data_IF_123326047928
#
_entry.id   IF_123326047928
#
_cell.length_a   1.000
_cell.length_b   1.000
_cell.length_c   1.000
_cell.angle_alpha   90.00
_cell.angle_beta   90.00
_cell.angle_gamma   90.00
#
_symmetry.space_group_name_H-M   'P 1'
#
loop_
_entity.id
_entity.type
_entity.pdbx_description
1 polymer ?
#
# COMPACT_ATOMS: atom_id res chain seq x y z
N UNK A 1 14.14 -21.56 55.17
CA UNK A 1 14.12 -22.15 53.68
C UNK A 1 12.95 -21.84 53.09
N UNK A 2 13.52 -20.73 52.42
CA UNK A 2 12.21 -19.59 50.88
C UNK A 2 12.17 -20.60 49.82
N UNK A 3 10.89 -21.01 49.13
CA UNK A 3 10.48 -21.27 47.48
C UNK A 3 9.23 -20.99 47.65
N UNK A 4 8.94 -19.39 47.09
CA UNK A 4 7.74 -18.44 46.79
C UNK A 4 7.77 -18.19 45.55
N UNK A 5 7.59 -18.74 44.42
CA UNK A 5 7.68 -18.27 42.85
C UNK A 5 6.23 -18.27 42.27
N UNK A 6 5.65 -17.35 41.86
CA UNK A 6 4.67 -17.47 41.15
C UNK A 6 4.63 -17.76 39.77
N UNK A 7 3.75 -18.61 39.02
CA UNK A 7 3.97 -18.77 37.89
C UNK A 7 3.53 -17.85 36.94
N UNK A 8 4.11 -17.54 35.55
CA UNK A 8 3.89 -16.73 34.88
C UNK A 8 3.14 -17.03 33.54
N UNK A 9 1.78 -17.12 34.16
CA UNK A 9 1.26 -17.21 32.84
C UNK A 9 -0.55 -16.83 33.07
N UNK A 10 -0.75 -15.77 33.71
CA UNK A 10 -2.43 -14.96 33.68
C UNK A 10 -2.06 -13.51 33.14
N UNK A 11 -1.23 -12.66 32.99
CA UNK A 11 -0.94 -11.48 32.03
C UNK A 11 -0.60 -11.64 30.72
N UNK A 12 -0.87 -12.66 29.97
CA UNK A 12 -1.17 -12.45 28.48
C UNK A 12 -2.48 -12.48 28.00
N UNK A 13 -3.31 -13.17 28.35
CA UNK A 13 -4.99 -13.11 27.65
C UNK A 13 -5.50 -11.76 27.66
N UNK A 14 -5.58 -11.04 28.83
CA UNK A 14 -6.20 -10.12 29.35
C UNK A 14 -5.66 -9.01 27.98
N UNK A 15 -4.37 -8.55 27.93
CA UNK A 15 -3.78 -7.85 26.91
C UNK A 15 -3.98 -7.65 25.52
N UNK A 16 -4.35 -9.24 25.17
CA UNK A 16 -4.53 -9.12 23.35
C UNK A 16 -6.02 -9.08 23.62
N UNK A 17 -6.90 -8.90 23.93
CA UNK A 17 -8.45 -9.15 23.89
C UNK A 17 -8.94 -7.21 23.47
N UNK A 18 -7.81 -6.20 24.45
CA UNK A 18 -7.95 -5.21 24.38
C UNK A 18 -7.53 -4.28 23.07
N UNK A 19 -6.38 -4.48 22.37
CA UNK A 19 -6.12 -4.68 20.88
C UNK A 19 -6.82 -5.24 20.30
N UNK A 20 -7.85 -6.42 20.17
CA UNK A 20 -8.90 -6.40 19.09
C UNK A 20 -10.10 -5.40 19.30
N UNK A 21 -10.52 -4.71 20.33
CA UNK A 21 -11.41 -4.00 20.69
C UNK A 21 -11.20 -2.30 19.75
N UNK A 22 -9.72 -2.00 20.25
CA UNK A 22 -9.32 -0.02 19.65
C UNK A 22 -9.63 -0.28 17.94
N UNK A 23 -8.82 -1.33 17.64
CA UNK A 23 -8.62 -1.14 16.07
C UNK A 23 -9.91 -1.25 15.26
N UNK A 24 -11.68 -0.79 15.55
CA UNK A 24 -12.38 -0.98 15.30
C UNK A 24 -13.21 0.51 15.30
N UNK A 25 -12.66 1.01 15.79
CA UNK A 25 -13.81 2.16 16.09
C UNK A 25 -13.32 3.07 14.95
N UNK A 26 -13.81 3.65 14.40
CA UNK A 26 -14.09 4.65 13.26
C UNK A 26 -14.44 6.30 14.15
N UNK A 27 -13.85 7.06 13.16
CA UNK A 27 -13.74 8.34 13.85
C UNK A 27 -14.53 9.50 12.78
N UNK A 28 -15.62 9.62 13.61
CA UNK A 28 -16.82 10.52 12.70
C UNK A 28 -15.92 11.41 12.17
N UNK A 29 -15.47 11.94 11.32
CA UNK A 29 -15.23 12.66 10.26
C UNK A 29 -15.73 14.85 10.35
N UNK A 30 -16.21 14.88 11.38
CA UNK A 30 -16.61 16.23 11.69
C UNK A 30 -16.37 16.63 12.54
N UNK A 31 -15.61 16.38 13.75
CA UNK A 31 -14.97 16.59 14.93
C UNK A 31 -13.60 16.65 15.48
N UNK A 32 -12.62 16.75 14.74
CA UNK A 32 -11.17 16.80 15.19
C UNK A 32 -10.57 18.31 15.28
N UNK A 33 -11.29 19.20 15.59
CA UNK A 33 -10.56 20.07 16.52
C UNK A 33 -11.27 20.15 17.88
N UNK A 34 -10.69 20.01 18.50
CA UNK A 34 -10.66 20.16 20.07
C UNK A 34 -11.60 18.90 20.91
N UNK A 35 -10.27 17.72 21.39
CA UNK A 35 -10.46 17.27 22.80
C UNK A 35 -9.10 16.60 22.76
N UNK A 36 -8.13 17.15 23.40
CA UNK A 36 -6.54 16.17 23.21
C UNK A 36 -7.12 16.80 24.84
N UNK A 37 -7.31 15.10 25.83
CA UNK A 37 -6.43 15.57 27.52
C UNK A 37 -6.81 13.91 27.45
N UNK A 38 -5.89 13.33 27.76
CA UNK A 38 -5.43 11.76 28.91
C UNK A 38 -6.14 10.69 27.55
N UNK A 39 -5.35 9.90 26.71
CA UNK A 39 -4.84 8.57 27.41
C UNK A 39 -4.72 8.02 26.04
N UNK A 40 -3.22 7.79 26.54
CA UNK A 40 -2.37 6.59 25.31
C UNK A 40 -2.61 5.58 24.58
N UNK A 41 -2.86 5.47 23.04
CA UNK A 41 -3.65 4.76 22.17
C UNK A 41 -2.62 3.36 22.06
N UNK A 42 -2.75 2.05 21.95
CA UNK A 42 -2.33 0.81 21.57
C UNK A 42 -1.59 1.11 20.15
N UNK A 43 -1.67 2.18 19.59
CA UNK A 43 -0.14 2.95 18.63
C UNK A 43 1.09 3.44 19.49
N UNK A 44 0.92 3.85 20.54
CA UNK A 44 2.06 4.27 21.72
C UNK A 44 2.75 2.77 22.15
N UNK A 45 1.96 1.80 22.26
CA UNK A 45 2.37 0.31 22.33
C UNK A 45 3.08 -0.19 21.64
N UNK A 46 2.89 0.10 20.26
CA UNK A 46 3.63 -0.96 19.21
C UNK A 46 5.41 -0.36 19.44
N UNK A 47 5.29 0.82 18.79
CA UNK A 47 6.70 1.55 19.12
C UNK A 47 7.16 1.80 20.25
N UNK A 48 6.63 1.34 21.57
CA UNK A 48 7.20 1.01 22.88
C UNK A 48 7.74 -0.22 22.68
N UNK A 49 7.26 -1.31 22.44
CA UNK A 49 7.59 -3.06 22.40
C UNK A 49 8.76 -3.16 22.12
N UNK A 50 8.97 -2.63 21.00
CA UNK A 50 10.55 -2.78 20.28
C UNK A 50 11.02 -1.53 19.60
N UNK A 51 11.94 -0.58 20.66
CA UNK A 51 12.42 0.76 20.13
C UNK A 51 13.72 0.46 18.86
N UNK A 52 13.46 0.94 17.99
CA UNK A 52 14.90 0.82 16.69
C UNK A 52 15.52 1.94 17.48
N UNK A 53 16.81 1.64 17.47
CA UNK A 53 17.84 2.00 17.72
C UNK A 53 18.23 3.41 16.45
N UNK A 54 17.60 4.50 16.37
CA UNK A 54 18.30 5.21 14.96
C UNK A 54 19.60 5.74 14.97
N UNK A 55 20.20 6.02 16.73
CA UNK A 55 21.51 6.70 16.62
C UNK A 55 22.75 6.70 15.59
N UNK A 56 22.79 5.06 15.11
CA UNK A 56 23.15 5.21 13.86
C UNK A 56 22.89 5.77 12.90
N UNK A 57 21.87 6.31 12.59
CA UNK A 57 21.36 7.14 11.47
C UNK A 57 21.42 8.71 11.50
N UNK A 58 20.92 8.79 12.87
CA UNK A 58 20.99 10.37 13.18
C UNK A 58 21.93 10.96 13.84
N UNK A 59 23.43 10.62 14.08
CA UNK A 59 24.59 10.82 14.30
C UNK A 59 25.28 11.65 12.63
N UNK A 60 24.66 11.14 11.50
CA UNK A 60 24.65 11.83 10.30
C UNK A 60 23.89 12.53 10.00
N UNK A 61 23.68 13.60 10.38
CA UNK A 61 23.30 14.05 9.51
C UNK A 61 23.54 15.49 8.61
N UNK A 62 23.74 14.98 7.55
CA UNK A 62 24.36 16.02 6.51
C UNK A 62 23.29 17.63 6.29
N UNK A 63 22.31 17.66 6.57
CA UNK A 63 21.66 18.88 6.24
C UNK A 63 20.46 18.99 7.57
N UNK A 64 20.30 20.45 8.04
CA UNK A 64 19.29 20.87 8.76
C UNK A 64 19.28 22.47 8.60
N UNK A 65 17.73 22.62 8.10
CA UNK A 65 17.59 23.96 7.86
C UNK A 65 16.08 24.61 8.05
N UNK A 66 16.12 25.71 8.43
CA UNK A 66 14.93 26.54 8.67
C UNK A 66 14.46 26.94 7.21
N UNK A 67 15.12 27.16 6.36
CA UNK A 67 15.33 27.58 4.91
C UNK A 67 14.00 27.11 4.22
N UNK A 68 13.27 27.15 3.56
CA UNK A 68 12.31 26.27 2.77
C UNK A 68 12.95 25.86 1.44
N UNK A 69 13.74 26.89 0.79
CA UNK A 69 13.97 26.87 -0.44
C UNK A 69 15.29 25.77 -0.40
N UNK A 70 15.84 26.15 0.57
CA UNK A 70 17.62 25.26 0.71
C UNK A 70 17.42 23.60 1.06
N UNK A 71 16.60 23.40 2.09
CA UNK A 71 15.97 21.73 2.05
C UNK A 71 15.54 21.46 0.92
N UNK A 72 15.15 22.35 0.07
CA UNK A 72 14.37 21.24 -0.86
C UNK A 72 15.13 21.09 -1.86
N UNK A 73 16.44 22.01 -2.50
CA UNK A 73 17.69 21.94 -3.10
C UNK A 73 18.18 20.86 -3.25
N UNK A 74 18.66 20.82 -1.35
CA UNK A 74 19.30 19.33 -0.93
C UNK A 74 18.62 18.39 -0.78
N UNK A 75 16.88 18.14 -0.65
CA UNK A 75 16.62 17.13 -0.57
C UNK A 75 16.31 16.17 -1.79
N UNK A 76 16.11 17.41 -3.36
CA UNK A 76 16.13 17.35 -4.06
C UNK A 76 17.39 16.50 -5.03
N UNK A 77 18.38 16.77 -4.45
CA UNK A 77 20.13 16.31 -5.05
C UNK A 77 20.22 15.35 -4.29
N UNK A 78 19.92 15.09 -3.28
CA UNK A 78 20.29 13.65 -2.14
C UNK A 78 18.88 12.68 -2.91
N UNK A 79 18.22 13.00 -2.15
CA UNK A 79 17.24 11.82 -2.37
C UNK A 79 16.10 11.55 -4.09
N UNK A 80 15.70 12.72 -4.61
CA UNK A 80 14.99 12.25 -6.20
C UNK A 80 14.64 14.02 -6.56
N UNK A 81 14.55 14.15 -7.87
CA UNK A 81 13.84 15.53 -8.57
C UNK A 81 12.65 15.38 -8.02
N UNK A 82 11.91 16.32 -7.59
CA UNK A 82 10.76 16.28 -6.66
C UNK A 82 10.31 17.81 -6.78
N UNK A 83 8.97 17.85 -7.29
CA UNK A 83 8.37 19.78 -6.66
C UNK A 83 7.58 18.85 -5.09
N UNK A 84 8.03 20.42 -4.74
CA UNK A 84 7.80 20.59 -2.81
C UNK A 84 6.95 21.80 -2.93
N UNK A 85 5.72 21.77 -2.19
CA UNK A 85 4.84 22.52 -2.24
C UNK A 85 4.32 22.85 -0.50
N UNK A 86 5.23 23.70 0.30
CA UNK A 86 4.31 24.03 1.58
C UNK A 86 3.71 24.32 2.05
N UNK A 87 2.78 23.55 2.54
CA UNK A 87 1.56 24.47 3.60
C UNK A 87 1.71 24.96 4.70
N UNK A 88 1.11 24.96 5.94
CA UNK A 88 0.96 25.14 7.28
C UNK A 88 2.09 24.60 7.88
N UNK A 89 2.90 25.69 8.97
CA UNK A 89 3.76 25.45 10.21
C UNK A 89 4.94 25.68 9.48
N UNK A 90 5.79 25.81 10.36
CA UNK A 90 7.60 26.11 10.49
C UNK A 90 8.26 25.21 9.44
N UNK A 91 9.03 25.46 8.95
CA UNK A 91 9.98 24.46 8.10
C UNK A 91 10.46 23.24 8.33
N UNK A 92 11.31 23.79 10.31
CA UNK A 92 11.92 22.85 11.23
C UNK A 92 12.50 21.20 10.45
N UNK A 93 13.22 21.32 9.32
CA UNK A 93 13.64 20.13 8.55
C UNK A 93 14.47 19.73 8.68
N UNK A 94 15.28 18.27 8.84
CA UNK A 94 15.82 17.72 9.05
C UNK A 94 16.38 16.60 8.05
N UNK A 95 17.46 16.19 7.03
CA UNK A 95 18.02 15.32 6.43
C UNK A 95 19.36 14.51 6.99
N UNK A 96 19.06 13.42 7.44
CA UNK A 96 20.17 11.90 7.69
C UNK A 96 20.33 11.48 6.52
N UNK A 97 21.32 11.05 5.96
CA UNK A 97 22.06 10.17 5.28
C UNK A 97 22.94 9.39 5.79
N UNK A 98 22.75 7.73 5.21
CA UNK A 98 23.95 6.39 5.29
C UNK A 98 23.68 5.94 4.09
N UNK A 99 24.83 5.60 4.06
CA UNK A 99 24.95 4.62 2.89
C UNK A 99 25.24 3.04 3.31
N UNK A 100 24.52 1.76 2.76
CA UNK A 100 24.86 0.80 3.19
C UNK A 100 25.04 -0.13 1.54
N UNK A 101 26.28 -0.07 1.25
CA UNK A 101 26.53 -0.40 0.23
C UNK A 101 25.46 0.09 -1.14
N UNK A 102 25.04 -0.25 -2.19
CA UNK A 102 24.00 0.06 -3.20
C UNK A 102 22.83 0.54 -2.59
N UNK A 103 22.34 0.58 -1.26
CA UNK A 103 21.33 1.07 -0.59
C UNK A 103 21.51 2.05 0.18
N UNK A 104 20.93 3.69 -0.30
CA UNK A 104 20.73 4.73 0.80
C UNK A 104 19.77 4.97 1.63
N UNK A 105 20.20 5.06 3.39
CA UNK A 105 19.12 5.60 4.29
C UNK A 105 19.00 6.81 4.44
N UNK A 106 18.04 7.20 4.71
CA UNK A 106 17.74 8.44 5.07
C UNK A 106 16.68 8.54 6.04
N UNK A 107 16.60 9.08 7.22
CA UNK A 107 15.70 10.22 7.97
C UNK A 107 15.17 11.22 7.59
N UNK A 108 14.46 11.65 7.13
CA UNK A 108 13.83 12.76 6.61
C UNK A 108 12.60 13.20 7.66
N UNK A 109 12.61 14.43 7.81
CA UNK A 109 11.74 14.58 8.93
C UNK A 109 11.36 16.92 8.30
N UNK A 110 9.75 16.40 7.87
CA UNK A 110 9.16 17.99 8.03
C UNK A 110 8.33 18.42 9.03
N UNK A 111 9.13 19.84 9.60
CA UNK A 111 8.11 20.55 10.23
C UNK A 111 6.67 20.90 10.29
N UNK A 112 6.85 21.55 9.34
CA UNK A 112 5.22 21.89 8.41
C UNK A 112 4.82 20.93 7.88
N UNK A 113 3.60 20.70 7.29
CA UNK A 113 2.87 20.33 6.17
C UNK A 113 3.42 20.72 5.17
N UNK A 114 3.34 19.16 4.08
CA UNK A 114 4.33 19.67 2.95
C UNK A 114 3.12 18.53 2.18
N UNK A 115 3.45 19.22 1.05
CA UNK A 115 2.85 18.05 -0.47
C UNK A 115 4.02 18.27 -1.72
N UNK A 116 4.28 16.58 -1.30
CA UNK A 116 5.69 15.89 -2.19
C UNK A 116 5.31 15.09 -3.45
N UNK A 117 5.88 15.83 -4.57
CA UNK A 117 5.63 15.30 -5.94
C UNK A 117 6.63 14.72 -6.95
N UNK A 118 6.96 13.77 -6.51
CA UNK A 118 8.39 13.56 -6.96
C UNK A 118 8.16 13.22 -8.79
N UNK A 119 9.54 13.35 -9.47
CA UNK A 119 9.36 13.27 -11.10
C UNK A 119 9.47 11.73 -11.34
N UNK A 120 8.78 11.09 -12.03
CA UNK A 120 9.07 9.57 -12.26
C UNK A 120 10.53 9.55 -12.52
N UNK A 121 11.39 8.24 -11.90
CA UNK A 121 12.37 7.60 -12.23
C UNK A 121 12.45 5.94 -12.67
N UNK A 122 13.17 5.73 -13.50
CA UNK A 122 13.11 4.25 -13.59
C UNK A 122 14.47 3.25 -12.63
N UNK A 123 14.93 4.30 -11.86
CA UNK A 123 16.21 3.88 -11.87
C UNK A 123 16.10 2.96 -10.01
N UNK A 124 15.78 3.82 -9.52
CA UNK A 124 14.95 2.96 -7.97
C UNK A 124 13.83 2.85 -7.57
N UNK A 125 13.79 2.38 -6.18
CA UNK A 125 12.20 2.38 -5.63
C UNK A 125 12.59 2.71 -4.06
N UNK A 126 11.52 3.34 -3.76
CA UNK A 126 12.13 4.22 -2.57
C UNK A 126 11.60 3.08 -1.18
N UNK A 127 11.36 2.76 -0.21
CA UNK A 127 10.84 2.00 1.05
C UNK A 127 10.85 3.47 2.01
N UNK A 128 9.26 3.85 2.43
CA UNK A 128 8.92 4.83 3.26
C UNK A 128 8.14 3.51 4.77
N UNK A 129 9.20 3.72 5.40
CA UNK A 129 8.82 3.95 7.09
C UNK A 129 8.28 4.72 8.18
N UNK A 130 7.18 4.88 8.49
CA UNK A 130 6.55 6.01 9.34
C UNK A 130 7.49 5.85 10.73
N UNK A 131 8.14 6.85 10.37
CA UNK A 131 8.36 7.12 12.27
C UNK A 131 7.94 8.26 13.37
N UNK A 132 7.02 9.27 12.34
CA UNK A 132 6.59 9.92 13.62
C UNK A 132 5.28 10.51 12.24
N UNK A 133 4.01 11.03 13.00
CA UNK A 133 3.14 11.60 12.11
C UNK A 133 2.60 10.90 10.62
N UNK A 134 1.93 11.34 10.01
CA UNK A 134 1.36 10.25 9.18
C UNK A 134 1.52 11.02 7.81
N UNK A 135 1.78 10.62 6.74
CA UNK A 135 1.73 10.98 5.03
C UNK A 135 0.50 10.13 4.67
N UNK A 136 -0.47 10.90 3.71
CA UNK A 136 -1.11 10.48 3.04
C UNK A 136 -0.79 10.41 1.36
N UNK A 137 -0.61 8.98 0.42
CA UNK A 137 0.08 8.82 -0.55
C UNK A 137 -1.58 8.93 -1.29
N UNK A 138 -1.15 9.47 -3.07
CA UNK A 138 -1.77 9.29 -3.95
C UNK A 138 -0.87 8.35 -5.19
N UNK A 139 -1.15 6.99 -5.74
CA UNK A 139 -0.35 6.76 -6.43
C UNK A 139 -1.38 6.20 -7.54
N UNK A 140 -1.40 6.32 -8.78
CA UNK A 140 -2.15 5.69 -10.02
C UNK A 140 -3.44 5.76 -9.79
N UNK A 141 -3.85 6.65 -9.09
CA UNK A 141 -5.73 7.00 -8.32
C UNK A 141 -5.81 5.82 -7.28
N UNK A 142 -4.83 5.52 -6.60
CA UNK A 142 -4.95 4.67 -5.06
C UNK A 142 -4.63 5.76 -4.14
N UNK A 143 -5.22 5.77 -3.15
CA UNK A 143 -5.07 6.75 -2.02
C UNK A 143 -4.89 5.26 -1.21
N UNK A 144 -3.54 5.63 -0.34
CA UNK A 144 -3.37 4.99 1.15
C UNK A 144 -2.38 6.22 2.20
N UNK A 145 -2.64 5.64 3.27
CA UNK A 145 -2.12 6.51 4.69
C UNK A 145 -1.04 5.62 5.24
N UNK A 146 -0.07 6.24 5.15
CA UNK A 146 1.22 5.86 5.60
C UNK A 146 1.30 6.34 7.16
N UNK A 147 0.56 5.00 8.13
CA UNK A 147 0.75 5.39 10.03
C UNK A 147 2.34 5.28 10.78
N UNK A 148 2.52 6.07 12.01
CA UNK A 148 3.71 5.47 12.81
C UNK A 148 3.54 3.80 12.46
N UNK A 149 5.06 3.06 12.45
CA UNK A 149 5.34 1.82 12.60
C UNK A 149 5.07 0.82 11.63
N UNK A 150 4.04 1.58 10.29
CA UNK A 150 3.84 1.07 9.16
C UNK A 150 5.19 1.28 7.93
N UNK A 151 4.90 0.22 6.98
CA UNK A 151 5.86 -0.06 5.53
C UNK A 151 4.98 0.42 4.69
N UNK A 152 5.66 1.11 3.12
CA UNK A 152 5.47 0.93 2.01
C UNK A 152 6.33 1.14 1.14
N UNK A 153 6.36 0.97 0.06
CA UNK A 153 6.95 0.80 -1.11
C UNK A 153 6.37 1.58 -2.53
N UNK A 154 7.12 2.24 -3.21
CA UNK A 154 6.83 3.31 -4.25
C UNK A 154 8.17 2.92 -5.40
N UNK A 155 7.86 2.67 -6.42
CA UNK A 155 8.52 2.32 -7.86
C UNK A 155 7.69 4.09 -8.79
N UNK A 156 8.23 5.15 -8.44
CA UNK A 156 7.83 5.82 -9.27
C UNK A 156 7.64 5.59 -10.68
N UNK A 157 6.54 5.38 -11.41
CA UNK A 157 7.21 4.70 -12.66
C UNK A 157 5.40 6.00 -13.35
N UNK A 158 4.70 6.30 -12.45
CA UNK A 158 3.94 7.07 -13.21
C UNK A 158 3.17 8.81 -12.31
N UNK A 159 1.99 9.18 -12.35
CA UNK A 159 1.70 10.13 -10.91
C UNK A 159 1.45 9.54 -9.75
N UNK A 160 2.19 10.66 -8.90
CA UNK A 160 1.84 10.08 -7.72
C UNK A 160 2.17 11.54 -6.99
N UNK A 161 1.57 11.68 -5.84
CA UNK A 161 1.72 12.44 -5.05
C UNK A 161 1.65 12.08 -3.19
N UNK A 162 2.47 12.97 -2.27
CA UNK A 162 1.85 12.49 -1.23
C UNK A 162 1.87 14.15 -0.11
N UNK A 163 1.17 13.73 0.39
CA UNK A 163 0.80 15.01 1.62
C UNK A 163 1.58 14.47 2.69
N UNK A 164 2.54 15.27 3.66
CA UNK A 164 3.10 15.00 4.31
C UNK A 164 2.23 15.42 5.96
N UNK A 165 1.83 15.10 6.98
CA UNK A 165 1.49 16.23 8.10
C UNK A 165 2.47 16.69 8.90
N UNK A 166 2.45 18.18 8.89
CA UNK A 166 3.09 18.79 9.83
C UNK A 166 4.08 17.73 11.00
N UNK A 167 5.13 17.99 11.11
CA UNK A 167 6.24 17.09 12.34
C UNK A 167 6.07 15.29 11.76
N UNK A 168 6.02 15.32 10.78
CA UNK A 168 6.08 13.96 10.12
C UNK A 168 7.56 13.31 9.95
N UNK A 169 7.77 12.68 10.07
CA UNK A 169 9.29 12.11 10.14
C UNK A 169 9.09 10.37 9.20
N UNK A 170 10.24 9.89 8.67
CA UNK A 170 10.25 9.04 8.15
C UNK A 170 11.69 8.19 8.12
N UNK A 171 11.71 7.21 8.20
CA UNK A 171 13.24 6.55 7.24
C UNK A 171 12.93 5.94 6.22
N UNK A 172 13.70 6.46 5.40
CA UNK A 172 13.29 6.09 3.74
C UNK A 172 14.71 5.07 3.03
N UNK A 173 14.55 4.14 2.74
CA UNK A 173 15.49 3.39 1.81
C UNK A 173 15.37 3.60 0.52
N UNK A 174 16.54 4.05 -0.38
CA UNK A 174 16.73 3.99 -1.73
C UNK A 174 17.06 2.93 -2.27
N UNK A 175 16.62 2.00 -2.56
CA UNK A 175 16.92 0.74 -3.64
C UNK A 175 17.20 0.91 -4.96
N UNK A 176 18.44 0.50 -5.72
CA UNK A 176 18.36 0.68 -6.98
C UNK A 176 17.75 -0.78 -7.67
N UNK A 177 16.68 -0.20 -8.43
CA UNK A 177 15.67 -1.05 -9.22
C UNK A 177 17.35 -2.50 -9.80
N UNK A 178 18.35 -2.55 -10.17
CA UNK A 178 19.52 -3.13 -10.84
C UNK A 178 19.54 -4.08 -9.63
N UNK A 179 19.36 -3.80 -8.17
CA UNK A 179 19.41 -4.59 -6.78
C UNK A 179 18.39 -5.53 -6.98
N UNK A 180 16.84 -4.48 -7.27
CA UNK A 180 15.75 -5.38 -6.87
C UNK A 180 15.53 -6.36 -8.02
N UNK A 181 16.01 -6.35 -9.24
CA UNK A 181 16.13 -7.04 -10.56
C UNK A 181 17.35 -8.53 -9.96
N UNK A 182 18.02 -7.71 -9.28
CA UNK A 182 19.44 -9.70 -8.59
C UNK A 182 18.63 -10.42 -7.73
N UNK A 183 17.20 -10.44 -6.80
CA UNK A 183 16.69 -10.91 -6.00
C UNK A 183 16.24 -12.72 -6.87
N UNK A 184 15.94 -13.49 -5.83
CA UNK A 184 16.12 -14.58 -5.76
C UNK A 184 14.86 -14.78 -6.94
N UNK A 185 13.65 -13.99 -6.02
CA UNK A 185 12.48 -14.68 -6.70
C UNK A 185 12.56 -13.69 -8.31
N UNK A 186 11.95 -14.52 -9.04
CA UNK A 186 11.89 -13.72 -10.80
C UNK A 186 10.67 -12.89 -10.57
N UNK A 187 10.62 -12.18 -9.93
CA UNK A 187 9.36 -10.86 -10.04
C UNK A 187 9.90 -9.18 -9.79
N UNK A 188 8.83 -8.25 -10.25
CA UNK A 188 9.02 -6.87 -9.98
C UNK A 188 7.97 -6.69 -9.16
N UNK A 189 8.58 -5.43 -8.02
CA UNK A 189 7.62 -4.28 -7.23
C UNK A 189 6.91 -3.93 -7.79
N UNK A 190 5.29 -3.81 -7.45
CA UNK A 190 4.45 -2.99 -7.87
C UNK A 190 4.82 -1.46 -7.93
N UNK A 191 4.14 -0.71 -8.85
CA UNK A 191 4.75 0.74 -8.60
C UNK A 191 4.04 1.27 -6.93
N UNK A 192 3.18 0.55 -6.21
CA UNK A 192 3.19 1.20 -4.98
C UNK A 192 3.16 -0.39 -4.36
N UNK A 193 3.07 -0.18 -3.41
CA UNK A 193 2.77 -1.53 -1.88
C UNK A 193 3.12 -1.28 -0.52
N UNK A 194 1.65 -1.80 0.46
CA UNK A 194 2.11 -1.85 1.80
C UNK A 194 2.55 -2.89 2.03
N UNK A 195 3.60 -3.10 3.02
CA UNK A 195 3.93 -4.08 4.07
C UNK A 195 3.09 -4.63 4.56
N UNK A 196 2.43 -6.57 4.43
CA UNK A 196 1.21 -6.55 5.40
C UNK A 196 1.52 -6.59 7.20
N UNK A 197 0.66 -5.90 8.19
CA UNK A 197 0.92 -5.31 8.67
C UNK A 197 1.85 -7.07 9.80
N UNK A 198 1.55 -8.24 9.65
CA UNK A 198 1.70 -9.52 9.90
C UNK A 198 4.08 -9.90 9.82
N UNK A 199 4.06 -8.81 8.72
CA UNK A 199 5.66 -8.49 8.06
C UNK A 199 6.30 -7.34 8.89
N UNK A 200 5.50 -6.27 9.82
CA UNK A 200 6.06 -5.35 10.08
C UNK A 200 7.33 -5.28 11.05
N UNK A 201 7.06 -6.43 11.83
CA UNK A 201 7.97 -7.21 13.26
C UNK A 201 9.17 -7.29 12.63
N UNK A 202 9.63 -8.29 11.55
CA UNK A 202 10.78 -8.71 11.15
C UNK A 202 11.38 -7.89 9.89
N UNK A 203 9.96 -7.22 9.54
CA UNK A 203 11.26 -5.70 8.79
C UNK A 203 11.77 -4.94 9.83
N UNK A 204 11.56 -4.50 10.88
CA UNK A 204 11.73 -4.08 11.90
C UNK A 204 12.96 -3.95 12.15
N UNK A 205 13.34 -5.84 12.49
CA UNK A 205 14.62 -6.47 13.14
C UNK A 205 15.34 -6.32 11.72
N UNK A 206 14.88 -6.42 10.78
CA UNK A 206 15.87 -6.20 9.39
C UNK A 206 16.52 -4.93 9.05
N UNK A 207 15.56 -3.60 9.52
CA UNK A 207 16.25 -2.56 9.02
C UNK A 207 17.27 -2.26 10.70
N UNK A 208 16.95 -2.32 11.88
CA UNK A 208 17.52 -2.49 13.25
C UNK A 208 19.10 -3.12 12.79
N UNK A 209 19.22 -4.24 11.82
CA UNK A 209 20.03 -5.13 11.44
C UNK A 209 21.27 -4.28 10.29
N UNK A 210 20.29 -3.16 9.39
CA UNK A 210 20.92 -2.86 8.38
C UNK A 210 21.35 -1.17 9.17
N UNK A 211 20.42 -0.51 9.79
CA UNK A 211 21.12 0.07 11.03
C UNK A 211 22.37 0.05 11.47
N UNK A 212 22.68 -0.69 11.96
CA UNK A 212 23.95 -1.65 13.11
C UNK A 212 24.89 -1.73 12.14
N UNK A 213 24.56 -1.68 11.03
CA UNK A 213 25.36 -2.42 10.20
C UNK A 213 26.48 -0.81 9.54
N UNK A 214 25.47 0.45 9.30
CA UNK A 214 26.09 1.91 9.04
C UNK A 214 27.25 2.16 9.94
N UNK A 215 26.88 1.63 11.07
CA UNK A 215 27.84 1.52 12.19
C UNK A 215 29.19 0.46 12.62
N UNK A 216 29.23 -0.12 11.46
CA UNK A 216 30.31 -1.58 11.48
C UNK A 216 31.54 -0.64 11.14
N UNK A 217 32.53 -1.70 11.14
CA UNK A 217 34.00 -1.52 10.77
C UNK A 217 34.37 -1.17 9.27
N UNK A 218 34.38 0.16 9.49
CA UNK A 218 34.77 0.53 7.72
C UNK A 218 35.90 -0.60 7.36
N UNK A 219 35.56 -1.59 5.86
CA UNK A 219 36.86 -1.85 5.43
C UNK A 219 37.49 -2.99 6.33
N UNK A 220 37.61 -4.39 6.77
CA UNK A 220 37.99 -5.41 7.21
C UNK A 220 37.08 -6.58 5.94
N UNK A 221 38.41 -6.97 5.41
CA UNK A 221 37.77 -8.41 4.41
C UNK A 221 36.61 -9.33 4.99
N UNK A 222 35.51 -9.86 4.27
CA UNK A 222 34.34 -10.23 5.02
C UNK A 222 33.29 -9.55 5.17
N UNK A 223 33.24 -7.86 5.55
CA UNK A 223 32.47 -7.29 6.28
C UNK A 223 31.51 -6.68 4.69
N UNK A 224 32.29 -6.60 4.10
CA UNK A 224 32.01 -5.91 2.55
C UNK A 224 30.65 -7.25 2.23
N UNK A 225 31.31 -8.47 2.04
CA UNK A 225 30.33 -9.59 1.45
C UNK A 225 28.93 -9.65 2.67
N UNK A 226 29.24 -9.24 3.65
CA UNK A 226 28.06 -9.24 4.70
C UNK A 226 27.16 -8.07 4.04
N UNK A 227 27.85 -7.06 3.84
CA UNK A 227 26.67 -5.91 3.39
C UNK A 227 26.13 -6.67 2.42
N UNK A 228 26.65 -7.43 1.45
CA UNK A 228 26.11 -7.64 0.51
C UNK A 228 24.83 -8.92 0.32
N UNK A 229 24.94 -9.48 1.64
CA UNK A 229 23.94 -10.57 2.03
C UNK A 229 22.88 -8.98 2.46
N UNK A 230 22.95 -8.49 3.03
CA UNK A 230 22.26 -7.80 3.80
C UNK A 230 21.11 -7.36 2.85
N UNK A 231 21.61 -6.58 1.60
CA UNK A 231 21.31 -5.70 0.92
C UNK A 231 20.27 -7.09 -0.06
N UNK A 232 20.61 -7.96 -0.75
CA UNK A 232 20.02 -8.96 -0.79
C UNK A 232 18.82 -9.50 0.55
N UNK A 233 19.12 -9.83 1.14
CA UNK A 233 17.55 -9.68 2.09
C UNK A 233 16.83 -8.53 2.38
N UNK A 234 17.49 -7.81 2.60
CA UNK A 234 16.51 -6.37 1.93
C UNK A 234 15.22 -6.88 0.48
N UNK A 235 15.79 -6.65 -0.52
CA UNK A 235 14.92 -7.07 -1.68
C UNK A 235 14.51 -8.22 -1.46
N UNK A 236 14.79 -9.51 -1.10
CA UNK A 236 13.93 -10.56 -1.07
C UNK A 236 12.52 -10.67 0.22
N UNK A 237 13.43 -9.83 1.00
CA UNK A 237 12.03 -9.82 1.98
C UNK A 237 11.25 -8.70 1.20
N UNK A 238 11.29 -7.42 0.59
CA UNK A 238 10.15 -6.51 -0.31
C UNK A 238 9.62 -7.66 -1.14
N UNK A 239 10.13 -8.10 -2.08
CA UNK A 239 9.94 -9.26 -2.63
C UNK A 239 8.85 -10.46 -2.35
N UNK A 240 9.28 -10.64 -0.91
CA UNK A 240 8.00 -11.58 0.04
C UNK A 240 6.91 -10.70 0.19
N UNK A 241 7.52 -9.52 0.88
CA UNK A 241 5.98 -8.59 1.38
C UNK A 241 5.16 -8.79 -0.08
N UNK A 242 5.22 -8.46 -1.02
CA UNK A 242 4.80 -8.71 -1.95
C UNK A 242 3.65 -10.04 -2.66
N UNK A 243 4.33 -11.48 -2.19
CA UNK A 243 3.64 -12.54 -2.28
C UNK A 243 2.55 -12.50 -0.92
N UNK A 244 3.02 -11.87 0.21
CA UNK A 244 2.01 -12.13 1.33
C UNK A 244 1.10 -11.15 1.21
N UNK A 245 1.24 -10.26 0.95
CA UNK A 245 0.06 -9.07 0.36
C UNK A 245 -1.04 -10.14 -0.38
N UNK A 246 -0.98 -11.01 -0.72
CA UNK A 246 -2.29 -12.12 -1.19
C UNK A 246 -2.30 -12.82 -0.53
N UNK A 247 -1.87 -13.38 1.04
CA UNK A 247 -2.07 -14.17 1.63
C UNK A 247 -2.08 -14.17 3.32
N UNK A 248 -3.23 -13.34 3.54
CA UNK A 248 -3.35 -12.90 4.87
C UNK A 248 -4.72 -13.53 6.00
N UNK A 249 -4.87 -14.47 6.07
CA UNK A 249 -6.25 -15.07 6.91
C UNK A 249 -6.42 -15.16 8.33
N UNK A 250 -7.19 -14.13 8.60
CA UNK A 250 -7.86 -14.58 10.17
C UNK A 250 -7.23 -15.53 11.71
N UNK A 251 -6.95 -15.31 12.38
CA UNK A 251 -7.21 -16.41 13.71
C UNK A 251 -8.10 -15.95 14.64
N UNK A 252 -8.81 -16.32 15.55
CA UNK A 252 -9.22 -17.83 16.03
C UNK A 252 -10.57 -18.28 15.89
N UNK A 253 -11.28 -18.98 15.79
CA UNK A 253 -11.16 -20.00 16.76
C UNK A 253 -12.62 -19.59 17.70
N UNK A 254 -13.86 -20.64 17.38
CA UNK A 254 -14.20 -21.55 18.59
C UNK A 254 -15.58 -22.77 17.63
N UNK A 255 -15.06 -23.94 17.73
CA UNK A 255 -15.71 -24.97 18.34
C UNK A 255 -15.06 -26.24 17.60
N UNK A 256 -14.58 -26.98 18.80
CA UNK A 256 -15.19 -28.28 19.12
C UNK A 256 -15.03 -29.78 17.85
N UNK A 257 -14.32 -30.83 17.79
CA UNK A 257 -14.81 -31.93 17.81
C UNK A 257 -15.22 -32.51 16.43
N UNK A 258 -14.20 -33.10 15.59
CA UNK A 258 -13.69 -34.51 15.92
C UNK A 258 -13.51 -35.45 14.25
N UNK A 259 -12.49 -35.81 14.33
CA UNK A 259 -11.54 -37.43 13.67
C UNK A 259 -11.11 -37.10 12.17
N UNK A 260 -9.68 -36.72 12.07
CA UNK A 260 -8.79 -37.08 11.30
C UNK A 260 -8.71 -37.37 9.77
N UNK A 261 -7.71 -36.63 9.12
CA UNK A 261 -6.74 -37.02 7.84
C UNK A 261 -6.89 -36.96 6.66
N UNK A 262 -6.31 -37.02 5.89
CA UNK A 262 -5.17 -36.08 5.72
C UNK A 262 -4.91 -34.37 4.86
N UNK A 263 -4.43 -33.67 4.96
CA UNK A 263 -4.17 -32.26 4.71
C UNK A 263 -3.85 -32.12 3.28
N UNK A 264 -4.38 -31.95 2.27
CA UNK A 264 -4.05 -31.37 1.29
C UNK A 264 -5.07 -29.63 0.89
N UNK A 265 -4.75 -28.60 1.60
CA UNK A 265 -5.43 -27.58 1.07
C UNK A 265 -5.17 -26.67 0.61
N UNK A 266 -5.72 -26.87 -0.55
CA UNK A 266 -5.52 -25.69 -1.92
C UNK A 266 -5.30 -24.10 -0.94
N UNK A 267 -4.99 -22.85 -1.74
CA UNK A 267 -4.89 -21.84 -0.95
C UNK A 267 -6.45 -21.28 -1.16
N UNK A 268 -7.57 -20.66 0.13
CA UNK A 268 -8.59 -20.60 0.22
C UNK A 268 -8.83 -18.78 -0.54
N UNK A 269 -8.68 -18.40 -1.19
CA UNK A 269 -8.93 -16.53 -1.66
C UNK A 269 -10.04 -16.17 -0.80
N UNK A 270 -9.91 -14.61 -0.82
CA UNK A 270 -10.39 -13.96 -0.04
C UNK A 270 -12.10 -13.85 -1.16
N UNK A 271 -13.19 -14.31 0.08
CA UNK A 271 -14.76 -14.01 -1.19
C UNK A 271 -15.01 -13.03 -2.01
N UNK A 272 -14.35 -11.68 -1.84
CA UNK A 272 -14.47 -10.45 -2.93
C UNK A 272 -13.62 -10.59 -3.80
N UNK A 273 -12.78 -11.66 -3.36
CA UNK A 273 -11.62 -11.61 -4.63
C UNK A 273 -11.88 -12.79 -5.51
N UNK A 274 -13.01 -13.63 -5.00
CA UNK A 274 -13.36 -14.97 -5.84
C UNK A 274 -14.36 -14.11 -6.48
N UNK A 275 -15.46 -13.59 -5.91
CA UNK A 275 -16.33 -12.97 -6.43
C UNK A 275 -16.16 -12.40 -7.95
N UNK A 276 -14.85 -10.99 -7.59
CA UNK A 276 -14.22 -10.01 -8.70
C UNK A 276 -13.37 -11.02 -9.83
N UNK A 277 -12.99 -12.21 -9.67
CA UNK A 277 -12.35 -13.34 -10.43
C UNK A 277 -13.26 -13.82 -11.18
N UNK A 278 -14.47 -14.57 -10.75
CA UNK A 278 -15.83 -15.14 -11.14
C UNK A 278 -16.64 -14.29 -12.21
N UNK A 279 -16.98 -12.97 -11.76
CA UNK A 279 -17.54 -12.11 -13.14
C UNK A 279 -16.26 -11.44 -14.08
N UNK A 280 -15.06 -11.81 -13.97
CA UNK A 280 -13.70 -11.06 -14.86
C UNK A 280 -14.27 -12.18 -15.73
N UNK A 281 -13.86 -13.14 -15.41
CA UNK A 281 -14.45 -14.53 -16.20
C UNK A 281 -15.43 -14.74 -17.34
N UNK A 282 -16.77 -14.18 -16.93
CA UNK A 282 -18.08 -14.29 -17.11
C UNK A 282 -18.77 -12.59 -17.06
N UNK A 283 -18.32 -12.29 -17.87
CA UNK A 283 -18.80 -10.69 -17.62
C UNK A 283 -20.06 -10.42 -18.38
N UNK A 284 -20.12 -11.34 -19.36
CA UNK A 284 -21.28 -11.24 -20.03
C UNK A 284 -22.32 -11.97 -19.61
N UNK A 285 -22.37 -12.96 -18.81
CA UNK A 285 -22.99 -14.01 -18.80
C UNK A 285 -24.63 -13.57 -17.34
N UNK A 286 -25.90 -14.10 -17.18
CA UNK A 286 -26.50 -13.62 -16.79
C UNK A 286 -26.27 -13.90 -15.10
N UNK A 287 -26.22 -12.92 -14.25
CA UNK A 287 -26.00 -13.21 -13.33
C UNK A 287 -27.17 -12.65 -11.78
N UNK A 288 -27.63 -13.34 -11.32
CA UNK A 288 -28.22 -13.49 -10.25
C UNK A 288 -27.40 -12.96 -8.91
N UNK A 289 -28.11 -12.43 -7.69
CA UNK A 289 -27.72 -12.33 -6.65
C UNK A 289 -27.43 -13.49 -5.79
N UNK A 290 -27.63 -14.35 -6.02
CA UNK A 290 -27.56 -15.96 -5.81
C UNK A 290 -26.18 -16.17 -6.46
N UNK A 291 -26.05 -16.36 -7.68
CA UNK A 291 -25.02 -16.45 -8.36
C UNK A 291 -23.38 -16.11 -7.56
N UNK A 292 -23.60 -14.78 -7.48
CA UNK A 292 -23.36 -13.70 -7.01
C UNK A 292 -22.00 -13.70 -5.78
N UNK A 293 -23.31 -14.22 -4.77
CA UNK A 293 -23.23 -14.84 -3.55
C UNK A 293 -22.17 -16.18 -3.15
N UNK A 294 -22.73 -17.25 -4.44
CA UNK A 294 -22.28 -18.40 -4.67
C UNK A 294 -20.44 -18.19 -4.75
N UNK A 295 -20.70 -17.24 -6.29
CA UNK A 295 -19.29 -17.40 -6.91
C UNK A 295 -18.60 -16.98 -5.60
N UNK A 296 -18.37 -15.89 -4.55
CA UNK A 296 -17.94 -15.77 -3.61
C UNK A 296 -17.66 -16.53 -2.27
N UNK A 297 -18.38 -17.33 -2.49
CA UNK A 297 -18.86 -18.65 -1.54
C UNK A 297 -19.29 -17.89 -0.27
N UNK A 298 -20.36 -17.40 -0.54
CA UNK A 298 -20.83 -16.77 1.20
C UNK A 298 -22.11 -16.58 0.65
N UNK A 299 -23.21 -16.08 1.53
CA UNK A 299 -24.71 -15.65 1.74
C UNK A 299 -24.91 -14.51 0.85
N UNK A 300 -25.91 -14.47 0.41
CA UNK A 300 -26.25 -12.86 -0.62
C UNK A 300 -26.10 -11.99 0.49
N UNK A 301 -26.37 -12.06 2.27
CA UNK A 301 -26.59 -11.17 2.74
C UNK A 301 -25.42 -10.88 3.46
N UNK A 302 -24.58 -11.46 3.51
CA UNK A 302 -22.76 -11.67 3.41
C UNK A 302 -22.20 -10.97 2.30
N UNK A 303 -22.58 -11.61 1.20
CA UNK A 303 -21.71 -10.55 -0.32
C UNK A 303 -22.57 -9.12 0.05
N UNK A 304 -23.34 -8.52 0.19
CA UNK A 304 -23.95 -7.03 0.25
C UNK A 304 -22.91 -6.68 1.59
N UNK A 305 -22.81 -6.86 2.74
CA UNK A 305 -21.93 -6.10 4.02
C UNK A 305 -20.59 -6.54 3.50
N UNK A 306 -20.07 -7.29 2.30
CA UNK A 306 -18.88 -7.88 2.45
C UNK A 306 -18.58 -6.25 1.07
N UNK A 307 -19.46 -6.10 -0.24
CA UNK A 307 -19.10 -5.66 -1.27
C UNK A 307 -19.17 -4.38 -0.14
N UNK A 308 -20.23 -3.38 0.85
CA UNK A 308 -19.85 -2.37 1.11
C UNK A 308 -18.82 -1.93 1.75
N UNK A 309 -18.69 -2.77 2.87
CA UNK A 309 -17.13 -2.84 3.78
C UNK A 309 -16.39 -2.89 2.38
N UNK A 310 -16.02 -3.31 1.71
CA UNK A 310 -14.88 -3.93 1.04
C UNK A 310 -14.38 -2.67 -0.12
N UNK A 311 -15.76 -2.18 -0.56
CA UNK A 311 -15.74 -1.50 -2.02
C UNK A 311 -16.80 -0.52 -1.57
N UNK A 312 -17.56 0.00 -0.59
CA UNK A 312 -18.22 0.87 -0.84
C UNK A 312 -19.84 0.80 -1.47
N UNK A 313 -19.77 -0.23 -2.07
CA UNK A 313 -20.66 -0.22 -3.00
C UNK A 313 -21.73 -1.69 -2.77
N UNK A 314 -22.81 -1.97 -3.73
CA UNK A 314 -24.11 -2.83 -3.79
C UNK A 314 -23.29 -3.60 -4.49
N UNK A 315 -23.11 -5.29 -4.32
CA UNK A 315 -22.87 -6.67 -5.67
C UNK A 315 -23.29 -5.95 -6.99
N UNK A 316 -24.54 -5.59 -7.07
CA UNK A 316 -25.16 -4.90 -8.11
C UNK A 316 -24.13 -3.79 -8.17
N UNK A 317 -23.84 -3.51 -8.11
CA UNK A 317 -23.02 -2.29 -8.77
C UNK A 317 -21.75 -2.86 -9.09
N UNK A 318 -20.68 -3.18 -8.29
CA UNK A 318 -19.67 -4.17 -8.51
C UNK A 318 -19.86 -4.51 -9.31
N UNK A 319 -20.88 -5.66 -10.48
CA UNK A 319 -20.90 -6.21 -11.29
C UNK A 319 -21.03 -5.01 -12.50
N UNK A 320 -21.86 -4.04 -12.21
CA UNK A 320 -21.99 -2.96 -13.36
C UNK A 320 -20.76 -2.18 -13.75
N UNK A 321 -20.07 -2.05 -12.59
CA UNK A 321 -18.73 -1.57 -12.43
C UNK A 321 -17.91 -1.99 -13.79
N UNK A 322 -17.96 -3.74 -13.38
CA UNK A 322 -17.08 -4.17 -13.74
C UNK A 322 -16.93 -4.38 -15.76
N UNK A 323 -18.65 -4.18 -16.12
CA UNK A 323 -18.64 -4.66 -17.34
C UNK A 323 -18.57 -3.29 -18.01
N UNK A 324 -18.91 -2.04 -17.33
CA UNK A 324 -18.23 -0.54 -17.96
C UNK A 324 -17.30 -0.51 -17.78
N UNK A 325 -16.29 -1.19 -17.14
CA UNK A 325 -14.80 -0.56 -17.55
C UNK A 325 -14.45 -1.89 -18.20
N UNK A 326 -15.37 -3.17 -18.30
CA UNK A 326 -14.50 -3.39 -19.78
C UNK A 326 -15.21 -2.98 -21.26
N UNK A 327 -16.51 -2.63 -20.88
CA UNK A 327 -17.35 -1.84 -22.39
C UNK A 327 -16.10 -0.62 -22.15
N UNK A 328 -15.15 0.16 -22.00
CA UNK A 328 -14.52 1.36 -21.94
C UNK A 328 -13.51 1.06 -22.14
N UNK A 329 -13.08 0.04 -21.82
CA UNK A 329 -11.47 -0.57 -22.64
C UNK A 329 -11.77 -1.02 -23.62
N UNK A 330 -12.69 -2.17 -24.28
CA UNK A 330 -13.28 -2.34 -26.21
C UNK A 330 -13.54 -1.11 -26.40
N UNK A 331 -14.17 -0.11 -26.28
CA UNK A 331 -14.37 0.56 -27.01
C UNK A 331 -13.10 2.08 -27.12
N UNK A 332 -12.13 1.92 -26.41
CA UNK A 332 -10.99 2.78 -26.30
C UNK A 332 -9.60 1.94 -27.29
N UNK A 333 -9.61 0.74 -27.18
CA UNK A 333 -8.87 -0.34 -28.56
C UNK A 333 -9.37 -0.88 -29.70
N UNK A 334 -10.53 -0.72 -29.44
CA UNK A 334 -10.49 -1.87 -30.96
C UNK A 334 -11.50 -1.05 -31.82
N UNK A 335 -10.96 -1.21 -33.18
CA UNK A 335 -11.14 0.06 -34.29
C UNK A 335 -12.66 -0.45 -34.89
N UNK A 336 -13.52 -1.32 -34.88
CA UNK A 336 -14.28 -1.27 -35.88
C UNK A 336 -15.82 -1.77 -34.46
N UNK A 337 -15.23 -1.61 -33.29
CA UNK A 337 -16.41 -1.82 -31.92
C UNK A 337 -18.17 -1.18 -32.25
N UNK A 338 -19.03 -1.76 -32.58
CA UNK A 338 -20.58 -1.44 -31.94
C UNK A 338 -20.45 -1.13 -30.33
N UNK A 339 -20.84 0.10 -30.40
CA UNK A 339 -21.24 0.81 -28.53
C UNK A 339 -22.17 -0.18 -28.94
N UNK A 340 -23.82 -0.97 -29.19
CA UNK A 340 -24.94 -1.53 -28.92
C UNK A 340 -24.55 -3.23 -28.89
N UNK A 341 -23.40 -3.67 -29.94
CA UNK A 341 -23.13 -4.70 -29.56
C UNK A 341 -21.80 -5.43 -28.29
N UNK A 342 -21.04 -4.23 -27.87
CA UNK A 342 -20.63 -4.18 -26.99
C UNK A 342 -21.38 -4.22 -25.58
N UNK A 343 -22.33 -3.50 -25.28
CA UNK A 343 -23.16 -3.49 -24.42
C UNK A 343 -24.10 -4.42 -24.12
N UNK A 344 -24.67 -5.21 -25.51
CA UNK A 344 -25.12 -6.76 -25.19
C UNK A 344 -24.35 -7.45 -24.96
N UNK A 345 -23.14 -7.82 -25.35
CA UNK A 345 -21.93 -8.68 -24.81
C UNK A 345 -21.48 -8.08 -23.46
N UNK A 346 -21.98 -7.48 -22.97
CA UNK A 346 -21.09 -7.25 -21.47
C UNK A 346 -22.21 -7.21 -20.44
N UNK A 347 -23.12 -7.64 -20.97
CA UNK A 347 -24.90 -7.91 -20.38
C UNK A 347 -25.88 -7.18 -19.97
N UNK A 348 -25.60 -6.19 -20.65
CA UNK A 348 -26.50 -4.83 -20.61
C UNK A 348 -28.07 -4.95 -21.45
N UNK A 349 -28.67 -5.46 -20.95
CA UNK A 349 -30.22 -5.45 -21.77
C UNK A 349 -30.49 -4.05 -22.26
N UNK A 350 -29.94 -3.06 -21.71
CA UNK A 350 -31.08 -1.81 -22.14
C UNK A 350 -29.62 -0.89 -21.98
N UNK A 351 -29.95 -0.21 -23.79
CA UNK A 351 -28.55 0.75 -23.99
C UNK A 351 -29.36 2.13 -23.63
N UNK A 352 -30.48 2.61 -23.03
CA UNK A 352 -30.33 3.52 -22.71
C UNK A 352 -29.63 3.88 -21.40
N UNK A 353 -30.12 2.90 -20.28
CA UNK A 353 -29.92 3.03 -18.74
C UNK A 353 -27.85 2.26 -19.23
N UNK A 354 -27.69 1.65 -19.79
CA UNK A 354 -26.21 1.52 -20.26
C UNK A 354 -25.10 3.06 -20.87
N UNK A 355 -26.26 3.98 -21.39
CA UNK A 355 -25.14 4.78 -21.88
C UNK A 355 -25.12 6.05 -20.63
N UNK A 356 -26.16 5.79 -19.79
CA UNK A 356 -25.96 6.96 -18.49
C UNK A 356 -24.98 6.59 -17.81
N UNK A 357 -25.21 4.75 -17.37
CA UNK A 357 -24.34 5.04 -16.28
C UNK A 357 -22.90 4.64 -17.01
N UNK A 358 -22.55 5.13 -18.21
CA UNK A 358 -21.17 4.70 -19.08
C UNK A 358 -20.85 6.25 -18.69
N UNK A 359 -22.02 7.00 -18.62
CA UNK A 359 -21.37 8.41 -18.90
C UNK A 359 -21.61 9.53 -17.61
N UNK A 360 -22.33 8.69 -16.20
CA UNK A 360 -21.89 8.90 -14.44
C UNK A 360 -20.83 8.40 -14.59
N UNK A 361 -20.00 7.34 -14.70
CA UNK A 361 -19.43 6.57 -14.30
C UNK A 361 -17.78 7.66 -15.01
N UNK A 362 -17.43 7.86 -16.48
CA UNK A 362 -16.73 8.28 -17.18
C UNK A 362 -16.83 10.22 -17.83
N UNK A 363 -17.77 10.51 -17.62
CA UNK A 363 -17.72 11.83 -18.07
C UNK A 363 -18.40 12.05 -19.21
N UNK A 364 -18.38 10.83 -20.64
CA UNK A 364 -18.71 10.79 -21.65
C UNK A 364 -19.74 9.96 -22.35
N UNK A 365 -20.26 10.32 -22.76
CA UNK A 365 -21.48 9.18 -23.67
C UNK A 365 -20.37 7.66 -24.13
N UNK A 366 -20.62 6.67 -24.29
CA UNK A 366 -20.08 5.61 -25.21
C UNK A 366 -19.97 5.83 -26.77
N UNK A 367 -21.22 6.92 -27.38
CA UNK A 367 -20.46 6.98 -28.59
C UNK A 367 -19.52 8.00 -28.92
N UNK A 368 -18.87 9.35 -27.89
CA UNK A 368 -18.10 10.25 -27.76
C UNK A 368 -17.12 9.57 -27.97
N UNK A 369 -16.53 8.27 -26.90
CA UNK A 369 -15.41 7.79 -26.63
C UNK A 369 -14.91 6.95 -27.93
N UNK A 370 -16.19 6.30 -28.83
CA UNK A 370 -15.66 6.02 -30.15
C UNK A 370 -15.66 6.91 -31.48
N UNK A 371 -15.81 7.99 -31.23
CA UNK A 371 -15.62 9.13 -31.93
C UNK A 371 -14.40 9.87 -32.21
N UNK A 372 -14.14 9.87 -30.86
CA UNK A 372 -12.78 10.23 -29.74
C UNK A 372 -11.89 9.13 -30.55
N UNK A 373 -11.82 8.33 -30.37
CA UNK A 373 -10.95 7.00 -31.42
C UNK A 373 -10.59 7.27 -32.08
N UNK A 374 -11.64 7.29 -33.23
CA UNK A 374 -12.05 7.31 -34.53
C UNK A 374 -11.21 8.63 -35.22
N UNK A 375 -11.07 9.71 -34.36
CA UNK A 375 -10.77 10.69 -34.71
C UNK A 375 -9.44 10.70 -34.77
N UNK A 376 -9.04 9.65 -34.17
CA UNK A 376 -7.18 9.80 -33.38
C UNK A 376 -6.93 8.67 -34.13
N UNK A 377 -7.63 7.86 -34.78
CA UNK A 377 -7.16 7.06 -35.58
C UNK A 377 -7.09 7.27 -37.00
N UNK A 378 -7.87 8.50 -37.45
CA UNK A 378 -7.50 9.06 -38.92
C UNK A 378 -6.50 10.12 -39.17
N UNK A 379 -6.06 11.26 -37.59
CA UNK A 379 -4.81 11.43 -37.66
C UNK A 379 -3.71 10.94 -37.59
N UNK A 380 -3.56 9.75 -37.45
CA UNK A 380 -2.06 8.57 -37.18
C UNK A 380 -2.10 7.97 -38.76
N UNK A 381 -2.43 8.12 -39.40
CA UNK A 381 -2.29 7.48 -41.02
C UNK A 381 -1.49 8.36 -41.65
N UNK A 382 -0.01 8.17 -41.80
CA UNK A 382 0.58 8.77 -42.57
C UNK A 382 0.08 8.08 -44.20
N UNK A 383 0.36 9.51 -44.59
CA UNK A 383 0.23 9.72 -46.16
C UNK A 383 1.30 8.83 -46.92
#
# INVERSE_FOLDING_TARGET
MDDDRPSPDLLHSGFLQEIQHAAFAQPNFGELSCRMHGSGTVEEHMMNAYPVNLAPLYHRCIFKSASRVDFHEETARELAEHRLRWREGDADTVLHKANLGAIEVYGLRYGAEVEVTPRPSNDFVVVHWGLRGLVEMVCDGQRAILLPGQTAWISPRRSWNMRWQAGSEQLILKVPKSLVSSGRRNGSLPSFGMLPALFEIQWLALVQMLLSAVTGPTRKDGYDEWIVQLERLVVDFLLIGVGGAGSGRHLSETQTTSAHEPITSKPQRLPIERLENAIADRLGAQWSINDLADAAGVSPRALQMICQRERDISPTDLLRNMRLDAAHRRLKTSSFVSVTETALELGFGHLGRFSSYYRERFGELPSETCTRRNAKAVSRTPK
#
